data_IF_091557510961
#
_entry.id   IF_091557510961
#
_cell.length_a   1.000
_cell.length_b   1.000
_cell.length_c   1.000
_cell.angle_alpha   90.00
_cell.angle_beta   90.00
_cell.angle_gamma   90.00
#
_symmetry.space_group_name_H-M   'P 1'
#
loop_
_entity.id
_entity.type
_entity.pdbx_description
1 polymer ?
#
# COMPACT_ATOMS: atom_id res chain seq x y z
N UNK A 1 7.70 -13.84 -16.78
CA UNK A 1 8.55 -12.16 -16.34
C UNK A 1 7.51 -11.28 -14.93
N UNK A 2 6.74 -10.44 -15.63
CA UNK A 2 5.82 -10.31 -14.40
C UNK A 2 4.98 -10.66 -13.60
N UNK A 3 4.50 -11.86 -13.94
CA UNK A 3 3.60 -12.92 -13.20
C UNK A 3 4.47 -13.56 -12.23
N UNK A 4 5.63 -14.20 -12.76
CA UNK A 4 6.30 -14.91 -11.91
C UNK A 4 7.23 -13.60 -11.21
N UNK A 5 6.95 -12.28 -11.05
CA UNK A 5 7.66 -11.87 -9.82
C UNK A 5 6.25 -11.77 -9.00
N UNK A 6 5.44 -11.44 -9.71
CA UNK A 6 4.01 -11.11 -8.31
C UNK A 6 3.45 -12.40 -7.83
N UNK A 7 4.00 -14.11 -8.32
CA UNK A 7 3.91 -14.59 -7.95
C UNK A 7 4.72 -15.58 -6.61
N UNK A 8 6.23 -14.55 -6.90
CA UNK A 8 7.39 -14.24 -5.89
C UNK A 8 6.73 -14.00 -4.32
N UNK A 9 6.57 -12.25 -5.00
CA UNK A 9 6.41 -11.85 -4.01
C UNK A 9 4.99 -11.88 -3.80
N UNK A 10 3.92 -12.20 -3.77
CA UNK A 10 2.53 -12.49 -3.18
C UNK A 10 2.31 -12.74 -1.77
N UNK A 11 2.91 -14.41 -2.04
CA UNK A 11 2.95 -15.00 -0.44
C UNK A 11 3.70 -13.76 0.78
N UNK A 12 4.80 -13.02 0.52
CA UNK A 12 5.46 -12.35 1.50
C UNK A 12 4.53 -10.89 1.61
N UNK A 13 4.41 -9.87 0.38
CA UNK A 13 3.62 -8.77 0.32
C UNK A 13 2.08 -9.17 1.50
N UNK A 14 1.62 -10.46 1.64
CA UNK A 14 0.50 -10.73 1.69
C UNK A 14 0.63 -11.03 3.30
N UNK A 15 1.96 -11.71 3.88
CA UNK A 15 2.32 -11.73 5.16
C UNK A 15 2.27 -10.31 5.72
N UNK A 16 3.27 -8.98 4.92
CA UNK A 16 3.24 -7.41 5.48
C UNK A 16 1.80 -7.46 5.32
N UNK A 17 0.85 -7.45 4.23
CA UNK A 17 -0.58 -6.71 4.54
C UNK A 17 -0.95 -7.34 5.95
N UNK A 18 -1.17 -8.43 5.96
CA UNK A 18 -2.06 -8.87 6.90
C UNK A 18 -1.56 -8.45 8.08
N UNK A 19 -0.14 -8.22 8.06
CA UNK A 19 0.13 -7.24 9.72
C UNK A 19 -0.28 -5.76 9.78
N UNK A 20 -0.33 -5.03 8.53
CA UNK A 20 -0.71 -3.94 8.53
C UNK A 20 -1.82 -3.76 8.59
N UNK A 21 -2.93 -4.82 8.50
CA UNK A 21 -4.21 -5.04 8.59
C UNK A 21 -4.53 -5.56 9.85
N UNK A 22 -3.89 -5.70 10.40
CA UNK A 22 -3.97 -6.06 12.13
C UNK A 22 -3.91 -4.87 13.35
N UNK A 23 -2.83 -3.87 12.84
CA UNK A 23 -3.36 -2.34 13.38
C UNK A 23 -4.28 -2.28 13.55
N UNK A 24 -4.88 -1.69 15.01
CA UNK A 24 -6.19 -1.24 15.59
C UNK A 24 -5.57 0.09 16.51
N UNK A 25 -6.75 1.17 16.54
CA UNK A 25 -6.68 2.08 17.67
C UNK A 25 -8.01 1.85 18.12
N UNK A 26 -8.22 2.01 19.45
CA UNK A 26 -8.86 1.97 20.71
C UNK A 26 -9.51 3.33 20.11
N UNK A 27 -9.33 4.47 20.05
CA UNK A 27 -9.52 5.78 19.21
C UNK A 27 -10.53 5.51 18.37
N UNK A 28 -10.38 4.33 17.51
CA UNK A 28 -10.96 4.06 16.11
C UNK A 28 -12.45 2.82 15.86
N UNK A 29 -13.39 3.00 16.99
CA UNK A 29 -14.44 1.93 17.44
C UNK A 29 -14.67 1.35 15.72
N UNK A 30 -15.08 0.18 15.62
CA UNK A 30 -15.44 -0.66 14.75
C UNK A 30 -16.61 -1.59 15.61
N UNK A 31 -17.84 -1.39 15.33
CA UNK A 31 -18.92 -2.52 16.12
C UNK A 31 -18.55 -2.49 17.48
N UNK A 32 -17.83 -1.21 18.23
CA UNK A 32 -17.58 -1.41 19.37
C UNK A 32 -16.41 -1.74 19.97
N UNK A 33 -15.82 -1.94 19.39
CA UNK A 33 -14.35 -3.17 19.42
C UNK A 33 -13.13 -2.04 18.39
N UNK A 34 -11.77 -2.37 19.07
CA UNK A 34 -10.36 -1.60 18.32
C UNK A 34 -10.67 -1.78 17.16
N UNK A 35 -10.47 -0.41 15.84
CA UNK A 35 -10.61 -0.58 14.23
C UNK A 35 -9.25 -0.13 13.72
N UNK A 36 -9.07 -0.46 12.68
CA UNK A 36 -8.43 0.36 11.32
C UNK A 36 -9.17 1.02 10.65
N UNK A 37 -9.06 2.18 10.75
CA UNK A 37 -9.63 3.24 9.34
C UNK A 37 -9.23 2.85 7.91
N UNK A 38 -8.14 2.19 7.72
CA UNK A 38 -7.59 2.16 6.00
C UNK A 38 -8.11 1.11 6.07
N UNK A 39 -8.81 0.09 6.50
CA UNK A 39 -9.61 -1.58 5.96
C UNK A 39 -10.42 -0.93 5.07
N UNK A 40 -11.62 -0.20 5.21
CA UNK A 40 -12.89 0.06 4.27
C UNK A 40 -12.77 0.95 3.11
N UNK A 41 -13.39 -0.40 2.04
CA UNK A 41 -13.34 0.17 1.11
C UNK A 41 -14.03 1.56 0.53
N UNK A 42 -13.72 2.33 0.49
CA UNK A 42 -14.85 3.77 0.07
C UNK A 42 -15.24 3.64 -1.21
N UNK A 43 -16.49 3.53 -1.35
CA UNK A 43 -16.94 4.43 -3.19
C UNK A 43 -17.83 5.39 -2.84
N UNK A 44 -18.38 5.82 -3.77
CA UNK A 44 -19.28 6.87 -4.34
C UNK A 44 -20.73 6.49 -3.19
N UNK A 45 -21.01 5.08 -3.35
CA UNK A 45 -21.94 4.66 -2.58
C UNK A 45 -21.97 5.02 -1.49
N UNK A 46 -20.94 4.06 -0.49
CA UNK A 46 -20.64 4.15 0.68
C UNK A 46 -20.72 5.65 1.79
N UNK A 47 -19.59 6.00 1.03
CA UNK A 47 -18.91 7.50 1.35
C UNK A 47 -20.15 8.31 2.84
N UNK A 48 -21.15 8.34 2.29
CA UNK A 48 -22.13 9.17 3.13
C UNK A 48 -22.30 8.10 4.34
N UNK A 49 -22.48 6.83 4.07
CA UNK A 49 -22.78 6.47 5.50
C UNK A 49 -21.76 6.05 5.88
N UNK A 50 -20.22 5.98 5.40
CA UNK A 50 -19.31 6.09 6.05
C UNK A 50 -18.54 7.83 6.71
N UNK A 51 -19.19 8.46 6.79
CA UNK A 51 -19.18 9.67 7.82
C UNK A 51 -18.24 10.54 6.38
N UNK A 52 -17.76 10.38 5.41
CA UNK A 52 -17.21 11.05 4.45
C UNK A 52 -18.36 11.14 3.24
N UNK A 53 -18.72 11.86 2.95
CA UNK A 53 -19.62 11.96 1.88
C UNK A 53 -19.07 12.66 0.84
N UNK A 54 -18.20 13.97 0.61
CA UNK A 54 -17.22 14.32 0.14
C UNK A 54 -15.70 14.03 -0.19
N UNK A 55 -15.66 12.64 0.12
CA UNK A 55 -14.56 12.03 -0.37
C UNK A 55 -13.74 12.18 -1.29
N UNK A 56 -14.43 11.40 -2.14
CA UNK A 56 -14.13 11.77 -4.07
C UNK A 56 -14.46 12.84 -4.31
N UNK A 57 -14.44 13.86 -3.87
CA UNK A 57 -14.71 15.59 -4.34
C UNK A 57 -13.07 15.99 -3.88
N UNK A 58 -12.43 15.43 -3.34
CA UNK A 58 -11.26 16.23 -2.82
C UNK A 58 -9.86 14.90 -3.27
N UNK A 59 -10.53 13.64 -3.29
CA UNK A 59 -9.51 12.52 -3.10
C UNK A 59 -9.33 12.03 -4.70
N UNK A 60 -8.28 12.29 -5.37
CA UNK A 60 -8.26 11.84 -6.68
C UNK A 60 -7.97 10.21 -7.22
N UNK A 61 -7.20 9.85 -6.17
CA UNK A 61 -6.88 8.57 -6.38
C UNK A 61 -7.00 7.73 -4.93
N UNK A 62 -8.05 7.52 -4.76
CA UNK A 62 -8.39 6.56 -3.80
C UNK A 62 -7.47 5.52 -3.39
N UNK A 63 -7.12 5.00 -2.44
CA UNK A 63 -6.33 3.55 -1.75
C UNK A 63 -7.02 3.29 -0.52
N UNK A 64 -7.18 1.71 -0.19
CA UNK A 64 -6.99 1.15 1.40
C UNK A 64 -6.61 -0.23 1.32
N UNK A 65 -7.00 -0.91 2.44
CA UNK A 65 -6.31 -2.15 2.09
C UNK A 65 -6.86 -3.31 1.60
N UNK A 66 -8.49 -3.08 1.88
CA UNK A 66 -9.06 -3.69 0.83
C UNK A 66 -8.61 -3.64 -0.39
N UNK A 67 -8.69 -2.54 -1.32
CA UNK A 67 -8.33 -2.70 -2.49
C UNK A 67 -7.02 -3.28 -2.82
N UNK A 68 -6.02 -2.93 -1.58
CA UNK A 68 -4.44 -3.62 -1.42
C UNK A 68 -4.68 -5.01 -1.66
N UNK A 69 -5.52 -5.51 -0.69
CA UNK A 69 -5.87 -6.90 -0.79
C UNK A 69 -6.22 -7.85 -2.15
N UNK A 70 -6.95 -6.99 -2.76
CA UNK A 70 -7.56 -7.12 -4.46
C UNK A 70 -6.30 -6.85 -5.21
N UNK A 71 -6.02 -5.79 -5.28
CA UNK A 71 -4.68 -5.92 -6.19
C UNK A 71 -3.44 -6.89 -5.84
N UNK A 72 -3.33 -7.47 -4.50
CA UNK A 72 -2.98 -8.65 -4.18
C UNK A 72 -2.73 -10.17 -5.03
N UNK A 73 -4.26 -10.05 -4.79
CA UNK A 73 -5.04 -11.31 -4.98
C UNK A 73 -4.86 -11.46 -6.66
N UNK A 74 -4.95 -10.00 -7.70
CA UNK A 74 -4.64 -10.16 -9.26
C UNK A 74 -3.43 -10.07 -9.31
N UNK A 75 -2.35 -10.34 -8.63
CA UNK A 75 -0.96 -10.64 -8.72
C UNK A 75 -0.58 -9.11 -9.17
N UNK A 76 -1.19 -8.10 -9.43
CA UNK A 76 -0.82 -6.53 -9.70
C UNK A 76 0.55 -5.96 -9.19
N UNK A 77 1.40 -6.75 -7.77
CA UNK A 77 2.52 -6.33 -7.34
C UNK A 77 3.87 -6.68 -7.97
N UNK A 78 4.00 -6.59 -9.20
CA UNK A 78 5.29 -7.09 -9.46
C UNK A 78 6.55 -6.71 -9.26
N UNK A 79 6.70 -5.52 -8.52
CA UNK A 79 7.72 -4.58 -7.45
C UNK A 79 7.24 -4.21 -6.79
N UNK A 80 8.06 -4.81 -5.22
CA UNK A 80 7.94 -3.96 -3.81
C UNK A 80 7.15 -2.65 -4.03
N UNK A 81 7.96 -1.85 -4.66
CA UNK A 81 7.81 -0.57 -4.92
C UNK A 81 6.00 0.00 -5.26
N UNK A 82 5.54 -1.37 -5.92
CA UNK A 82 4.22 -0.57 -5.78
C UNK A 82 3.00 -0.80 -4.64
N UNK A 83 3.40 -1.78 -4.19
CA UNK A 83 2.98 -2.06 -2.88
C UNK A 83 3.62 -0.96 -1.85
N UNK A 84 4.77 -0.20 -2.09
CA UNK A 84 4.58 0.54 -0.82
C UNK A 84 4.33 1.99 -1.28
N UNK A 85 3.66 2.01 -2.26
CA UNK A 85 3.34 3.34 -3.10
C UNK A 85 1.55 3.65 -2.68
N UNK A 86 1.23 2.12 -3.11
CA UNK A 86 -0.15 2.27 -2.24
C UNK A 86 -0.06 2.15 -0.71
N UNK A 87 0.25 1.73 -0.11
CA UNK A 87 0.53 1.94 1.25
C UNK A 87 1.22 4.03 1.48
N UNK A 88 1.79 3.97 0.78
CA UNK A 88 1.81 5.85 1.00
C UNK A 88 0.70 6.38 0.54
N UNK A 89 -0.01 6.09 -0.71
CA UNK A 89 -1.11 6.93 -1.03
C UNK A 89 -2.39 6.56 0.00
N UNK A 90 -2.63 5.55 0.92
CA UNK A 90 -3.48 5.41 1.54
C UNK A 90 -2.70 6.59 2.78
N UNK A 91 -2.10 6.94 3.06
CA UNK A 91 -1.51 7.84 4.09
C UNK A 91 -1.65 9.16 3.27
N UNK A 92 -1.08 9.37 2.50
CA UNK A 92 -1.22 11.21 1.66
C UNK A 92 -2.56 10.82 1.69
N UNK A 93 -3.69 10.46 1.41
CA UNK A 93 -4.96 10.52 1.28
C UNK A 93 -5.47 10.61 2.92
N UNK A 94 -5.12 10.04 3.53
CA UNK A 94 -5.56 10.86 4.68
C UNK A 94 -5.23 11.72 5.77
N UNK A 95 -3.96 11.51 5.09
CA UNK A 95 -3.32 13.43 5.87
C UNK A 95 -3.59 14.44 5.02
N UNK A 96 -4.21 14.10 3.91
CA UNK A 96 -4.86 15.31 3.08
C UNK A 96 -6.27 15.76 3.60
N UNK A 97 -7.14 14.91 3.45
CA UNK A 97 -8.84 14.85 3.75
C UNK A 97 -8.27 14.61 5.11
N UNK A 98 -7.94 14.58 6.34
CA UNK A 98 -7.98 14.67 7.66
C UNK A 98 -7.05 15.94 7.90
N UNK A 99 -7.56 17.16 8.81
CA UNK A 99 -6.44 18.12 9.08
C UNK A 99 -5.61 18.00 10.34
N UNK A 100 -4.36 18.09 10.95
CA UNK A 100 -3.27 17.79 11.05
C UNK A 100 -4.31 18.19 12.90
N UNK A 101 -4.02 16.78 13.72
CA UNK A 101 -4.32 16.98 14.75
C UNK A 101 -5.73 15.99 15.10
N UNK A 102 -6.40 15.75 13.83
CA UNK A 102 -7.54 14.97 14.11
C UNK A 102 -7.44 13.50 14.18
N UNK A 103 -7.64 12.63 14.90
CA UNK A 103 -7.41 11.62 15.18
C UNK A 103 -7.43 10.52 14.06
N UNK A 104 -7.74 10.76 12.90
CA UNK A 104 -7.20 9.77 11.56
C UNK A 104 -5.71 10.16 10.64
N UNK A 105 -5.32 12.00 10.77
CA UNK A 105 -4.42 12.45 10.52
C UNK A 105 -3.08 11.30 11.58
N UNK A 106 -3.15 11.67 12.77
CA UNK A 106 -2.28 10.87 13.65
C UNK A 106 -2.25 9.53 13.51
N UNK A 107 -3.45 8.64 13.35
CA UNK A 107 -3.35 7.13 12.68
C UNK A 107 -2.34 6.96 11.66
N UNK A 108 -2.64 7.90 10.94
CA UNK A 108 -1.95 7.85 9.14
C UNK A 108 -0.27 8.08 9.45
N UNK A 109 -0.07 8.69 10.30
CA UNK A 109 1.29 9.06 10.94
C UNK A 109 2.48 7.53 11.70
N UNK A 110 1.08 7.02 12.35
CA UNK A 110 1.58 5.94 13.36
C UNK A 110 1.25 4.74 12.10
N UNK A 111 0.31 4.61 11.37
CA UNK A 111 0.45 3.80 10.46
C UNK A 111 1.87 3.17 9.15
N UNK A 112 2.03 4.64 8.99
CA UNK A 112 3.26 4.80 7.99
C UNK A 112 4.55 4.39 9.11
N UNK A 113 4.65 4.80 10.18
CA UNK A 113 5.69 4.43 10.80
C UNK A 113 6.25 3.05 11.53
N UNK A 114 4.88 2.05 11.54
CA UNK A 114 4.78 1.10 11.42
C UNK A 114 5.02 0.10 10.38
N UNK A 115 4.45 0.06 9.33
CA UNK A 115 4.67 0.08 8.18
C UNK A 115 6.43 0.24 7.46
N UNK A 116 7.10 1.26 7.70
CA UNK A 116 8.46 1.32 7.57
C UNK A 116 9.04 0.30 8.47
N UNK A 117 8.97 0.29 10.09
CA UNK A 117 9.45 -0.49 10.84
C UNK A 117 9.19 -1.87 10.10
N UNK A 118 8.27 -2.46 9.71
CA UNK A 118 8.25 -3.96 9.38
C UNK A 118 9.25 -4.11 7.49
N UNK A 119 8.78 -2.89 6.83
CA UNK A 119 9.24 -3.23 6.17
C UNK A 119 10.65 -3.50 5.99
N UNK A 120 11.66 -2.33 6.98
CA UNK A 120 12.92 -2.67 7.26
C UNK A 120 13.26 -4.02 7.80
N UNK A 121 12.09 -4.70 8.62
CA UNK A 121 12.67 -5.63 9.01
C UNK A 121 12.70 -7.06 8.43
N UNK A 122 11.69 -7.12 6.92
CA UNK A 122 11.64 -8.06 6.49
C UNK A 122 13.06 -7.46 5.59
N UNK A 123 13.53 -6.35 5.39
CA UNK A 123 14.65 -6.09 4.47
C UNK A 123 15.80 -6.85 4.90
N UNK A 124 15.98 -6.56 6.24
CA UNK A 124 17.35 -7.16 7.06
C UNK A 124 16.99 -8.36 7.10
N UNK A 125 15.94 -9.39 7.44
CA UNK A 125 16.00 -10.70 7.53
C UNK A 125 16.07 -10.98 5.98
N UNK A 126 15.94 -10.06 5.01
CA UNK A 126 16.48 -11.00 3.54
C UNK A 126 15.38 -11.66 3.10
N UNK A 127 13.94 -11.56 3.46
CA UNK A 127 13.00 -12.08 3.28
C UNK A 127 12.30 -10.98 1.96
N UNK A 128 12.61 -9.61 1.88
CA UNK A 128 12.74 -8.89 0.79
C UNK A 128 13.70 -7.66 0.25
N UNK A 129 13.84 -7.96 -1.13
CA UNK A 129 14.76 -7.84 -1.45
C UNK A 129 14.66 -6.40 -2.37
N UNK A 130 14.84 -5.09 -2.05
CA UNK A 130 14.64 -3.69 -2.75
C UNK A 130 15.49 -3.45 -3.98
N UNK A 131 16.96 -4.23 -4.21
CA UNK A 131 17.89 -3.98 -5.43
C UNK A 131 17.60 -4.51 -6.46
N UNK A 132 16.30 -6.11 -5.99
CA UNK A 132 15.71 -6.95 -7.03
C UNK A 132 15.11 -6.11 -8.31
N UNK A 133 14.42 -5.75 -8.06
CA UNK A 133 14.01 -4.05 -8.95
C UNK A 133 14.99 -3.56 -9.68
N UNK A 134 15.74 -3.14 -9.17
CA UNK A 134 16.59 -2.24 -10.02
C UNK A 134 17.77 -2.43 -10.34
N UNK A 135 18.16 -4.19 -10.45
CA UNK A 135 19.15 -5.13 -11.15
C UNK A 135 18.21 -5.20 -12.15
N UNK A 136 17.30 -5.94 -11.86
CA UNK A 136 16.46 -5.88 -13.84
C UNK A 136 16.12 -4.86 -14.12
N UNK A 137 15.41 -3.27 -13.96
CA UNK A 137 15.53 -1.89 -14.71
C UNK A 137 16.72 -1.69 -15.35
N UNK A 138 17.99 -1.86 -14.57
CA UNK A 138 19.44 -1.55 -15.38
C UNK A 138 19.42 -2.63 -16.57
N UNK A 139 19.43 -4.12 -16.48
CA UNK A 139 19.27 -5.20 -17.41
C UNK A 139 18.34 -4.95 -18.45
N UNK A 140 17.11 -4.52 -18.12
CA UNK A 140 16.26 -3.93 -19.23
C UNK A 140 16.77 -3.00 -20.07
N UNK A 141 17.11 -1.50 -19.18
CA UNK A 141 17.53 -0.51 -20.20
C UNK A 141 19.06 -0.80 -21.38
N UNK A 142 20.11 -1.44 -21.02
CA UNK A 142 20.96 -2.27 -21.34
C UNK A 142 20.37 -2.99 -23.10
N UNK A 143 19.01 -4.03 -22.31
CA UNK A 143 19.02 -5.15 -23.14
C UNK A 143 17.95 -4.08 -24.36
N UNK A 144 17.29 -2.73 -24.50
CA UNK A 144 16.54 -1.63 -24.88
C UNK A 144 17.74 -0.73 -25.80
N UNK A 145 18.84 -0.55 -25.42
CA UNK A 145 19.86 0.13 -26.12
C UNK A 145 21.12 -0.64 -26.84
N UNK A 146 20.77 -1.73 -26.60
CA UNK A 146 21.61 -3.39 -28.00
C UNK A 146 20.50 -2.73 -28.63
N UNK A 147 19.62 -3.58 -28.59
CA UNK A 147 18.28 -3.17 -29.47
C UNK A 147 18.46 -2.22 -30.64
N UNK A 148 18.95 -1.04 -29.88
CA UNK A 148 18.14 0.26 -31.16
C UNK A 148 19.64 0.64 -31.21
N UNK A 149 20.85 0.05 -31.62
CA UNK A 149 21.85 -0.01 -31.85
C UNK A 149 22.08 -1.11 -33.53
N UNK A 150 21.31 -1.93 -33.24
CA UNK A 150 20.98 -3.08 -34.39
C UNK A 150 19.85 -2.79 -34.96
N UNK A 151 19.37 -1.85 -35.23
CA UNK A 151 18.42 -1.32 -36.17
C UNK A 151 19.18 0.25 -36.45
#
# INVERSE_FOLDING_TARGET
REREEAERLKPVLGMLLQEIKAISWKTWPIHNKPGNPFIEKFTRENCKALGVPNYFDYISTPMDLTRMAEKLQHMEYVELSLFSQDVALIVQNAKFFNPIGTPVHEMALEFEKHYQQRLEYYIQQGILDPEGSKKKKKKEKKKKKDKKKES
#
